data_IF_338017475129
#
_entry.id   IF_338017475129
#
_cell.length_a   1.000
_cell.length_b   1.000
_cell.length_c   1.000
_cell.angle_alpha   90.00
_cell.angle_beta   90.00
_cell.angle_gamma   90.00
#
_symmetry.space_group_name_H-M   'P 1'
#
loop_
_entity.id
_entity.type
_entity.pdbx_description
1 polymer ?
#
# COMPACT_ATOMS: atom_id res chain seq x y z
N UNK A 1 6.09 -6.95 -4.58
CA UNK A 1 5.75 -5.88 -5.61
C UNK A 1 4.37 -5.91 -5.75
N UNK A 2 3.79 -7.08 -5.60
CA UNK A 2 2.20 -6.75 -5.42
C UNK A 2 1.59 -5.91 -4.66
N UNK A 3 2.32 -6.05 -3.25
CA UNK A 3 1.75 -5.09 -2.16
C UNK A 3 2.19 -3.69 -2.90
N UNK A 4 2.31 -3.15 -3.72
CA UNK A 4 2.85 -1.85 -3.86
C UNK A 4 3.11 -0.79 -2.66
N UNK A 5 4.20 -1.87 -1.90
CA UNK A 5 4.58 -1.46 -0.41
C UNK A 5 6.25 -1.51 -1.13
N UNK A 6 7.02 -0.57 -1.39
CA UNK A 6 8.75 -0.03 -2.41
C UNK A 6 9.17 -0.64 -0.67
N UNK A 7 9.47 0.25 0.25
CA UNK A 7 10.17 -0.20 1.65
C UNK A 7 9.65 -1.59 2.00
N UNK A 8 8.58 -1.99 2.02
CA UNK A 8 8.80 -3.73 2.55
C UNK A 8 9.38 -4.63 1.85
N UNK A 9 9.32 -4.40 0.10
CA UNK A 9 9.32 -5.21 -0.63
C UNK A 9 11.23 -5.27 -0.99
N UNK A 10 11.40 -4.18 -0.42
CA UNK A 10 13.14 -3.87 -0.40
C UNK A 10 13.56 -4.74 1.14
N UNK A 11 13.18 -4.47 2.23
CA UNK A 11 13.32 -5.13 3.36
C UNK A 11 13.24 -6.69 3.10
N UNK A 12 12.24 -6.91 2.55
CA UNK A 12 11.81 -8.61 2.39
C UNK A 12 12.78 -9.09 1.64
N UNK A 13 13.52 -8.20 0.00
CA UNK A 13 14.39 -8.56 -1.16
C UNK A 13 15.85 -8.52 0.19
N UNK A 14 15.98 -7.85 0.94
CA UNK A 14 17.54 -8.15 1.50
C UNK A 14 17.75 -8.94 2.80
N UNK A 15 16.99 -9.63 2.80
CA UNK A 15 16.35 -10.71 3.97
C UNK A 15 16.28 -12.02 2.94
N UNK A 16 15.58 -12.15 2.07
CA UNK A 16 15.35 -13.25 0.99
C UNK A 16 16.09 -13.55 0.12
N UNK A 17 16.46 -12.48 -0.87
CA UNK A 17 16.94 -12.57 -1.92
C UNK A 17 18.35 -11.60 -2.13
N UNK A 18 18.87 -11.14 -1.75
CA UNK A 18 19.80 -9.82 -1.79
C UNK A 18 20.18 -9.91 -3.04
N UNK A 19 20.31 -10.66 -3.69
CA UNK A 19 20.93 -10.52 -5.30
C UNK A 19 19.22 -10.23 -6.43
N UNK A 20 18.29 -10.32 -6.06
CA UNK A 20 17.49 -9.89 -6.80
C UNK A 20 17.05 -8.42 -6.52
N UNK A 21 17.70 -7.86 -5.71
CA UNK A 21 17.12 -6.39 -4.80
C UNK A 21 17.15 -5.57 -6.04
N UNK A 22 18.18 -5.02 -7.02
CA UNK A 22 17.93 -3.94 -7.51
C UNK A 22 16.94 -4.33 -8.69
N UNK A 23 16.83 -5.10 -9.05
CA UNK A 23 15.70 -5.59 -10.24
C UNK A 23 14.37 -5.35 -9.68
N UNK A 24 13.98 -6.02 -8.60
CA UNK A 24 12.94 -5.89 -7.32
C UNK A 24 12.18 -4.74 -6.87
N UNK A 25 13.22 -3.80 -6.83
CA UNK A 25 13.38 -2.79 -5.97
C UNK A 25 12.41 -1.55 -7.48
N UNK A 26 13.51 -1.82 -8.69
CA UNK A 26 13.39 -1.30 -10.06
C UNK A 26 11.50 -1.59 -10.27
N UNK A 27 11.33 -2.07 -10.34
CA UNK A 27 9.49 -2.74 -10.84
C UNK A 27 8.88 -2.20 -9.35
N UNK A 28 9.17 -2.31 -8.33
CA UNK A 28 7.97 -2.23 -7.35
C UNK A 28 7.99 -0.50 -7.86
N UNK A 29 8.92 0.21 -7.61
CA UNK A 29 8.92 1.95 -7.90
C UNK A 29 8.68 1.78 -9.03
N UNK A 30 8.55 1.51 -10.35
CA UNK A 30 8.02 1.87 -11.82
C UNK A 30 6.73 1.44 -11.82
N UNK A 31 6.10 0.21 -11.06
CA UNK A 31 4.88 -0.04 -11.02
C UNK A 31 4.00 0.80 -9.87
N UNK A 32 4.38 1.73 -9.05
CA UNK A 32 3.54 2.28 -8.26
C UNK A 32 3.33 3.66 -9.19
N UNK A 33 4.17 3.81 -10.02
CA UNK A 33 3.97 5.22 -11.44
C UNK A 33 2.86 4.75 -12.08
N UNK A 34 2.67 3.58 -12.58
CA UNK A 34 1.99 2.90 -13.26
C UNK A 34 0.62 2.69 -12.85
N UNK A 35 0.06 2.88 -11.65
CA UNK A 35 -0.81 2.54 -10.95
C UNK A 35 -2.04 3.80 -11.85
N UNK A 36 -2.42 4.89 -12.44
CA UNK A 36 -3.03 5.12 -12.74
C UNK A 36 -3.14 5.10 -14.62
N UNK A 37 -2.41 4.16 -15.00
CA UNK A 37 -2.44 3.61 -16.32
C UNK A 37 -3.24 2.03 -15.84
N UNK A 38 -2.75 1.21 -14.91
CA UNK A 38 -3.06 -0.13 -15.00
C UNK A 38 -4.55 -0.46 -14.01
N UNK A 39 -4.87 0.70 -12.99
CA UNK A 39 -6.13 0.25 -12.54
C UNK A 39 -7.03 0.33 -13.29
N UNK A 40 -7.23 1.78 -13.73
CA UNK A 40 -9.03 2.63 -14.12
C UNK A 40 -9.09 1.07 -15.29
N UNK A 41 -8.43 0.66 -16.03
CA UNK A 41 -9.07 -0.43 -17.19
C UNK A 41 -9.72 -1.48 -16.39
N UNK A 42 -9.21 -2.24 -15.11
CA UNK A 42 -9.75 -3.09 -14.42
C UNK A 42 -10.79 -2.53 -13.55
N UNK A 43 -10.46 -1.29 -12.87
CA UNK A 43 -11.83 -0.60 -12.35
C UNK A 43 -12.78 -0.75 -13.32
N UNK A 44 -12.98 -0.26 -15.02
CA UNK A 44 -14.03 -0.03 -15.35
C UNK A 44 -14.18 -1.81 -16.02
N UNK A 45 -13.79 -3.13 -16.03
CA UNK A 45 -14.04 -4.52 -16.56
C UNK A 45 -14.65 -4.67 -15.52
N UNK A 46 -14.52 -4.60 -14.25
CA UNK A 46 -15.04 -5.44 -12.61
C UNK A 46 -15.96 -4.55 -12.46
N UNK A 47 -16.26 -3.64 -12.78
CA UNK A 47 -17.45 -2.96 -12.10
C UNK A 47 -18.75 -1.91 -12.85
N UNK A 48 -19.72 -2.08 -12.89
CA UNK A 48 -20.70 -1.77 -13.76
C UNK A 48 -20.72 0.28 -13.19
N UNK A 49 -21.43 0.76 -14.16
CA UNK A 49 -21.27 2.50 -14.14
C UNK A 49 -22.36 2.88 -12.77
N UNK A 50 -23.43 1.92 -12.26
CA UNK A 50 -24.58 2.00 -11.56
C UNK A 50 -23.35 1.78 -10.26
N UNK A 51 -22.44 1.15 -10.05
CA UNK A 51 -21.94 0.56 -8.39
C UNK A 51 -20.84 1.90 -8.92
N UNK A 52 -20.44 2.12 -9.72
CA UNK A 52 -19.26 3.62 -9.67
C UNK A 52 -20.29 4.88 -9.06
N UNK A 53 -21.16 5.17 -9.54
CA UNK A 53 -22.32 6.04 -9.03
C UNK A 53 -22.75 6.68 -7.50
N UNK A 54 -22.51 5.15 -6.74
CA UNK A 54 -22.59 5.41 -5.19
C UNK A 54 -21.79 5.56 -4.32
N UNK A 55 -22.61 6.82 -3.73
CA UNK A 55 -22.35 7.82 -2.95
C UNK A 55 -22.08 7.30 -1.62
N UNK A 56 -20.84 7.68 -0.89
CA UNK A 56 -20.59 6.42 0.42
C UNK A 56 -20.73 7.92 1.33
N UNK A 57 -21.24 7.21 2.69
CA UNK A 57 -22.14 8.47 3.88
C UNK A 57 -20.89 8.74 3.96
N UNK A 58 -20.73 10.26 5.28
CA UNK A 58 -19.38 10.87 5.65
C UNK A 58 -19.09 10.10 7.08
N UNK A 59 -17.68 10.21 6.84
CA UNK A 59 -17.29 9.04 8.19
C UNK A 59 -17.58 9.12 9.38
N UNK A 60 -17.64 8.85 10.27
CA UNK A 60 -17.62 9.23 11.97
C UNK A 60 -16.28 10.07 12.50
N UNK A 61 -16.70 11.00 13.32
CA UNK A 61 -15.98 11.65 13.72
C UNK A 61 -14.59 10.63 14.93
N UNK A 62 -13.60 10.65 14.96
CA UNK A 62 -12.93 9.51 15.65
C UNK A 62 -12.14 10.57 16.69
N UNK A 63 -12.67 10.05 17.68
CA UNK A 63 -11.66 10.59 19.24
C UNK A 63 -10.40 10.32 18.76
N UNK A 64 -9.77 11.65 19.59
CA UNK A 64 -8.24 11.67 19.98
C UNK A 64 -7.61 10.29 20.38
N UNK A 65 -8.58 9.73 21.38
CA UNK A 65 -8.22 8.86 22.22
C UNK A 65 -8.15 7.47 21.56
N UNK A 66 -9.14 7.16 20.50
CA UNK A 66 -9.01 5.99 19.60
C UNK A 66 -7.71 6.14 18.16
N UNK A 67 -7.22 7.49 18.48
CA UNK A 67 -6.36 7.41 16.78
C UNK A 67 -4.57 7.14 17.81
N UNK A 68 -4.83 7.50 19.07
CA UNK A 68 -3.56 6.99 20.07
C UNK A 68 -3.61 5.60 20.75
N UNK A 69 -4.89 5.08 20.55
CA UNK A 69 -4.98 4.08 20.86
C UNK A 69 -4.76 2.94 19.47
N UNK A 70 -4.82 3.35 18.38
CA UNK A 70 -5.18 2.21 16.94
C UNK A 70 -3.52 1.71 17.12
N UNK A 71 -2.31 3.00 17.10
CA UNK A 71 -1.43 2.40 16.70
C UNK A 71 -0.50 1.38 17.67
N UNK A 72 -0.97 1.22 19.28
CA UNK A 72 -0.37 0.42 20.48
C UNK A 72 -1.16 -0.74 19.73
N UNK A 73 -2.64 -1.10 20.06
CA UNK A 73 -3.25 -2.65 19.82
C UNK A 73 -2.93 -2.95 18.49
N UNK A 74 -3.06 -2.60 17.34
CA UNK A 74 -2.79 -3.20 16.02
C UNK A 74 -1.29 -3.58 16.03
N UNK A 75 -0.22 -2.56 16.74
CA UNK A 75 1.10 -3.37 16.60
C UNK A 75 1.08 -4.23 18.00
N UNK A 76 0.75 -4.51 18.75
CA UNK A 76 0.72 -5.51 19.75
C UNK A 76 -0.14 -6.92 19.57
N UNK A 77 -0.80 -6.48 19.26
CA UNK A 77 -2.12 -7.71 18.56
C UNK A 77 -1.07 -8.50 17.01
N UNK A 78 -0.62 -7.89 16.35
CA UNK A 78 -0.02 -8.44 14.99
C UNK A 78 1.25 -8.52 15.11
N UNK A 79 2.16 -8.41 16.39
CA UNK A 79 3.23 -8.84 17.14
C UNK A 79 3.35 -9.78 17.93
N UNK A 80 2.44 -10.10 18.02
CA UNK A 80 1.76 -11.16 19.12
C UNK A 80 1.82 -12.60 18.49
N UNK A 81 0.69 -12.21 17.17
CA UNK A 81 0.86 -13.62 16.49
C UNK A 81 2.06 -13.32 15.41
N UNK A 82 2.35 -12.83 14.97
CA UNK A 82 3.34 -12.76 13.88
C UNK A 82 4.96 -11.74 14.17
N UNK A 83 5.62 -12.41 15.29
CA UNK A 83 6.92 -12.00 15.35
C UNK A 83 7.78 -11.18 14.62
N UNK A 84 7.68 -12.01 13.76
CA UNK A 84 8.98 -11.59 12.01
C UNK A 84 8.07 -10.31 11.46
N UNK A 85 7.19 -9.47 11.83
CA UNK A 85 6.59 -8.40 11.24
C UNK A 85 6.54 -7.31 12.37
N UNK A 86 7.16 -7.53 13.39
CA UNK A 86 7.79 -6.25 14.41
C UNK A 86 8.40 -5.61 13.97
N UNK A 87 9.52 -5.58 13.23
CA UNK A 87 10.54 -4.29 12.77
C UNK A 87 9.62 -3.61 11.83
N UNK A 88 8.79 -4.29 11.10
CA UNK A 88 8.25 -3.12 9.96
C UNK A 88 6.77 -2.40 9.97
N UNK A 89 5.98 -3.58 10.93
CA UNK A 89 4.37 -2.91 11.79
C UNK A 89 4.93 -2.15 12.97
N UNK A 90 5.70 -2.71 13.64
CA UNK A 90 6.16 -1.72 14.95
C UNK A 90 6.97 -0.43 14.51
N UNK A 91 7.79 -0.36 13.37
CA UNK A 91 8.04 1.28 13.02
C UNK A 91 6.83 1.82 12.17
N UNK A 92 6.16 1.35 11.43
CA UNK A 92 4.97 2.06 11.37
C UNK A 92 4.13 2.75 12.12
N UNK A 93 3.66 1.57 12.90
CA UNK A 93 2.68 2.50 13.96
C UNK A 93 3.49 3.14 15.43
N UNK A 94 4.68 3.16 15.34
CA UNK A 94 5.78 3.87 15.81
C UNK A 94 5.37 5.40 15.40
N UNK A 95 5.23 5.31 13.70
CA UNK A 95 5.43 6.90 13.59
C UNK A 95 4.07 7.57 13.28
N UNK A 96 2.66 6.52 13.60
CA UNK A 96 1.75 6.91 13.66
C UNK A 96 1.54 7.43 14.49
N UNK A 97 2.03 7.02 15.69
CA UNK A 97 2.10 7.58 17.42
C UNK A 97 2.65 8.54 17.38
N UNK A 98 3.94 8.88 17.32
CA UNK A 98 4.35 10.26 16.90
C UNK A 98 3.37 11.53 16.31
N UNK A 99 2.86 11.09 15.36
CA UNK A 99 1.81 11.99 14.54
C UNK A 99 0.40 12.58 15.66
N UNK A 100 0.26 11.02 16.51
CA UNK A 100 -1.25 11.31 16.85
C UNK A 100 -1.07 11.28 18.07
N UNK A 101 -0.38 11.47 18.75
CA UNK A 101 -0.18 12.09 20.03
C UNK A 101 -0.11 13.02 21.07
N UNK A 102 0.81 14.27 19.93
CA UNK A 102 0.02 14.98 19.93
C UNK A 102 1.12 15.72 21.09
N UNK A 103 2.36 15.33 21.98
CA UNK A 103 3.02 16.05 22.40
C UNK A 103 4.85 15.77 21.84
N UNK A 104 5.04 15.40 20.83
CA UNK A 104 6.34 15.01 20.16
C UNK A 104 6.59 15.40 18.25
N UNK A 105 5.94 16.98 18.56
CA UNK A 105 5.89 17.48 17.31
C UNK A 105 6.99 17.80 16.52
N UNK A 106 8.14 18.59 17.01
CA UNK A 106 9.75 17.72 16.25
C UNK A 106 10.02 16.66 15.91
N UNK A 107 9.47 15.67 16.66
CA UNK A 107 10.19 14.35 16.43
C UNK A 107 9.51 14.01 15.26
N UNK A 108 8.02 13.90 15.12
CA UNK A 108 7.23 13.54 13.86
C UNK A 108 7.42 14.55 12.67
N UNK A 109 7.78 15.57 12.73
CA UNK A 109 7.84 16.98 11.58
C UNK A 109 9.72 16.51 11.36
N UNK A 110 10.86 15.90 12.16
CA UNK A 110 12.00 15.34 11.60
C UNK A 110 11.50 14.09 10.87
N UNK A 111 10.81 13.58 11.63
CA UNK A 111 10.98 12.27 10.92
C UNK A 111 10.35 11.80 9.69
N UNK A 112 9.12 12.33 9.41
CA UNK A 112 7.92 13.08 8.12
C UNK A 112 8.96 13.66 6.97
N UNK A 113 9.98 14.31 7.43
CA UNK A 113 10.94 15.39 6.65
C UNK A 113 12.17 15.09 6.28
N UNK A 114 12.83 15.82 7.17
CA UNK A 114 14.43 15.89 6.99
C UNK A 114 15.28 14.01 7.14
N UNK A 115 14.58 13.35 8.40
CA UNK A 115 15.41 12.13 8.51
C UNK A 115 14.68 11.34 6.93
N UNK A 116 13.29 11.41 6.67
CA UNK A 116 12.81 10.27 5.69
C UNK A 116 13.65 10.57 4.27
N UNK A 117 13.89 12.02 4.12
CA UNK A 117 14.47 12.57 2.76
C UNK A 117 16.01 11.80 2.84
N UNK A 118 16.81 12.12 3.91
CA UNK A 118 18.17 11.73 4.28
C UNK A 118 18.40 10.16 3.71
N UNK A 119 17.43 9.01 4.57
CA UNK A 119 17.33 7.77 4.59
C UNK A 119 16.92 7.57 3.00
N UNK A 120 15.94 8.24 2.22
CA UNK A 120 15.77 7.89 0.80
C UNK A 120 16.81 7.98 -0.18
N UNK A 121 17.54 9.17 0.47
CA UNK A 121 18.90 9.04 -0.64
C UNK A 121 20.27 8.03 -0.37
N UNK A 122 20.31 7.90 0.62
CA UNK A 122 21.00 6.52 0.73
C UNK A 122 20.20 5.10 0.64
N UNK A 123 18.99 4.99 0.51
CA UNK A 123 18.26 3.85 0.17
C UNK A 123 18.24 4.02 -1.12
N UNK A 124 18.43 5.29 -2.24
CA UNK A 124 17.83 5.39 -3.43
C UNK A 124 19.46 5.04 -4.15
N UNK A 125 20.73 5.64 -3.38
CA UNK A 125 21.96 5.44 -3.73
C UNK A 125 22.36 3.50 -3.54
N UNK A 126 22.02 3.13 -2.60
CA UNK A 126 22.49 1.87 -2.15
C UNK A 126 22.00 0.91 -3.16
N UNK A 127 20.79 1.11 -3.19
CA UNK A 127 19.58 0.42 -4.40
C UNK A 127 20.18 0.04 -5.51
N UNK A 128 20.83 1.57 -5.87
CA UNK A 128 21.25 2.11 -7.43
C UNK A 128 22.59 1.17 -7.51
N UNK A 129 23.70 1.21 -6.11
CA UNK A 129 24.99 0.78 -6.49
C UNK A 129 24.75 -0.75 -6.68
N UNK A 130 23.46 -1.59 -6.37
CA UNK A 130 23.14 -2.87 -6.56
C UNK A 130 22.96 -3.22 -8.13
N UNK A 131 22.57 -2.48 -8.89
CA UNK A 131 22.41 -2.72 -10.27
C UNK A 131 23.56 -2.82 -11.05
N UNK A 132 24.34 -3.77 -10.95
CA UNK A 132 25.23 -4.01 -12.18
C UNK A 132 24.96 -4.68 -13.07
N UNK A 133 25.12 -4.38 -14.57
CA UNK A 133 24.97 -4.83 -15.69
C UNK A 133 24.52 -6.27 -15.74
N UNK A 134 25.23 -6.85 -15.22
CA UNK A 134 25.42 -8.65 -15.24
C UNK A 134 24.44 -9.05 -14.41
N UNK A 135 23.54 -8.51 -13.20
CA UNK A 135 22.67 -8.59 -12.05
C UNK A 135 21.11 -7.97 -12.91
N UNK A 136 20.92 -6.77 -13.69
CA UNK A 136 20.29 -6.60 -14.10
C UNK A 136 19.86 -6.84 -15.41
N UNK A 137 20.68 -6.72 -16.72
CA UNK A 137 20.84 -7.57 -17.90
C UNK A 137 20.32 -9.25 -17.78
N UNK A 138 19.46 -9.90 -16.98
CA UNK A 138 19.13 -11.19 -16.64
C UNK A 138 17.63 -11.13 -17.55
N UNK A 139 18.03 -12.64 -18.24
CA UNK A 139 16.15 -12.77 -18.59
C UNK A 139 15.68 -13.17 -17.23
N UNK A 140 16.39 -13.55 -15.61
CA UNK A 140 15.21 -13.30 -14.48
C UNK A 140 14.85 -11.99 -14.21
N UNK A 141 15.69 -10.66 -14.48
CA UNK A 141 15.02 -9.63 -14.60
C UNK A 141 13.50 -9.55 -15.13
N UNK A 142 13.18 -9.65 -16.35
CA UNK A 142 12.59 -9.58 -17.12
C UNK A 142 11.11 -10.42 -16.92
N UNK A 143 11.71 -11.91 -16.04
CA UNK A 143 10.42 -12.50 -15.25
C UNK A 143 9.79 -11.82 -13.77
N UNK A 144 10.81 -11.10 -13.21
CA UNK A 144 10.77 -9.96 -12.45
C UNK A 144 9.56 -8.75 -12.75
N UNK A 145 10.01 -7.99 -14.02
CA UNK A 145 9.38 -7.16 -14.31
C UNK A 145 7.54 -7.64 -14.52
N UNK A 146 7.63 -9.01 -15.43
CA UNK A 146 6.42 -9.43 -16.12
C UNK A 146 5.49 -10.39 -15.06
N UNK A 147 6.15 -10.78 -13.78
CA UNK A 147 5.44 -11.52 -12.55
C UNK A 147 4.56 -9.84 -11.58
N UNK A 148 5.46 -9.18 -11.75
CA UNK A 148 5.24 -7.61 -10.69
C UNK A 148 4.16 -7.02 -11.76
N UNK A 149 3.83 -6.52 -12.90
CA UNK A 149 2.88 -6.06 -13.42
C UNK A 149 1.87 -7.20 -13.08
N UNK A 150 1.66 -8.82 -13.68
CA UNK A 150 0.70 -9.73 -13.12
C UNK A 150 0.18 -9.41 -11.79
N UNK A 151 1.00 -9.61 -10.75
CA UNK A 151 1.16 -9.51 -9.54
C UNK A 151 0.49 -8.32 -8.70
N UNK A 152 0.47 -6.98 -9.45
CA UNK A 152 -0.70 -5.66 -9.88
C UNK A 152 -1.93 -5.92 -9.78
N UNK A 153 -1.76 -6.66 -11.20
CA UNK A 153 -3.42 -6.74 -12.21
C UNK A 153 -4.13 -7.40 -10.37
N UNK A 154 -4.02 -8.90 -10.49
CA UNK A 154 -4.38 -9.59 -9.70
C UNK A 154 -4.71 -8.90 -8.40
N UNK A 155 -3.86 -8.26 -7.70
CA UNK A 155 -3.86 -7.30 -6.10
C UNK A 155 -4.73 -6.39 -6.69
N UNK A 156 -5.01 -5.53 -7.54
CA UNK A 156 -6.54 -4.56 -8.25
C UNK A 156 -7.32 -5.41 -8.14
N UNK A 157 -7.44 -6.77 -8.45
CA UNK A 157 -8.59 -7.17 -9.23
C UNK A 157 -9.20 -8.06 -7.63
N UNK A 158 -8.27 -8.46 -6.93
CA UNK A 158 -8.83 -9.09 -5.78
C UNK A 158 -9.69 -8.13 -4.59
N UNK A 159 -8.72 -6.37 -4.96
CA UNK A 159 -9.26 -5.36 -3.90
C UNK A 159 -10.38 -5.09 -4.80
N UNK A 160 -10.86 -5.43 -5.86
CA UNK A 160 -12.11 -4.30 -6.46
C UNK A 160 -13.02 -5.80 -6.26
N UNK A 161 -13.33 -7.19 -6.30
CA UNK A 161 -13.77 -7.95 -5.79
C UNK A 161 -14.43 -8.12 -4.52
N UNK A 162 -13.06 -8.05 -3.77
CA UNK A 162 -13.24 -7.52 -2.27
C UNK A 162 -14.32 -6.33 -2.34
N UNK A 163 -14.26 -4.85 -2.28
CA UNK A 163 -14.81 -4.24 -2.60
C UNK A 163 -16.21 -4.25 -3.43
N UNK A 164 -16.81 -5.45 -4.06
CA UNK A 164 -17.99 -5.78 -4.92
C UNK A 164 -18.37 -7.02 -3.84
N UNK A 165 -18.42 -7.69 -3.26
CA UNK A 165 -18.54 -8.37 -2.25
C UNK A 165 -19.46 -7.76 -0.77
N UNK A 166 -18.22 -6.05 -0.38
CA UNK A 166 -18.59 -4.97 0.49
C UNK A 166 -19.61 -4.53 0.10
N UNK A 167 -19.96 -4.43 -1.15
CA UNK A 167 -21.04 -3.70 -2.13
C UNK A 167 -22.57 -4.60 -1.74
N UNK A 168 -22.64 -5.54 -2.28
CA UNK A 168 -23.44 -6.44 -1.74
C UNK A 168 -24.06 -6.71 -0.52
N UNK A 169 -22.90 -7.47 0.39
CA UNK A 169 -23.52 -7.20 1.70
C UNK A 169 -23.90 -5.82 2.47
N UNK A 170 -23.54 -5.03 2.33
CA UNK A 170 -24.22 -3.55 2.84
C UNK A 170 -25.21 -3.22 1.99
N UNK A 171 -25.68 -4.32 1.39
CA UNK A 171 -27.08 -3.78 0.32
C UNK A 171 -26.99 -2.59 -0.63
N UNK A 172 -25.54 -2.22 -0.92
CA UNK A 172 -25.46 -0.93 -1.72
C UNK A 172 -24.30 0.26 -1.38
N UNK A 173 -24.56 -0.04 -0.43
CA UNK A 173 -23.92 1.49 0.46
C UNK A 173 -22.15 1.81 0.26
N UNK A 174 -21.57 0.87 0.03
CA UNK A 174 -20.04 0.76 -0.22
C UNK A 174 -19.95 0.39 -1.46
N UNK A 175 -19.09 1.87 -2.36
CA UNK A 175 -18.35 2.31 -3.68
C UNK A 175 -17.58 1.21 -3.53
N UNK A 176 -17.56 -0.15 -4.61
CA UNK A 176 -16.74 -0.89 -5.31
C UNK A 176 -15.33 -0.55 -5.59
N UNK A 177 -14.92 0.94 -6.19
CA UNK A 177 -13.84 1.51 -6.31
C UNK A 177 -13.07 1.78 -5.20
N UNK A 178 -13.53 1.65 -3.80
CA UNK A 178 -12.57 2.14 -2.81
C UNK A 178 -11.82 0.40 -2.70
N UNK A 179 -12.30 -0.62 -3.32
CA UNK A 179 -11.58 -1.50 -3.23
C UNK A 179 -10.13 -1.86 -4.04
N UNK A 180 -10.38 -0.97 -4.77
CA UNK A 180 -8.87 -0.71 -5.83
C UNK A 180 -8.17 -0.41 -5.11
N UNK A 181 -8.21 1.05 -4.00
CA UNK A 181 -7.86 1.71 -3.51
C UNK A 181 -6.69 0.85 -2.20
N UNK A 182 -7.39 -0.49 -2.18
CA UNK A 182 -6.76 -1.06 -1.45
C UNK A 182 -4.98 -1.71 -1.62
N UNK A 183 -4.73 -1.52 -2.85
CA UNK A 183 -3.35 -1.49 -3.28
C UNK A 183 -2.38 0.04 -2.45
N UNK A 184 -1.70 -0.84 -1.79
CA UNK A 184 -0.96 0.42 -0.77
C UNK A 184 0.17 1.41 -1.35
N UNK A 185 -0.02 1.53 -2.74
CA UNK A 185 0.67 3.25 -3.32
C UNK A 185 -0.71 4.34 -2.62
N UNK A 186 0.01 4.55 -1.71
CA UNK A 186 -0.43 5.96 -0.60
C UNK A 186 0.52 7.60 -1.30
N UNK A 187 -0.82 8.32 -1.99
CA UNK A 187 -2.28 8.50 -1.81
C UNK A 187 -2.59 8.39 -3.12
N UNK A 188 -1.28 7.77 -3.87
CA UNK A 188 -1.83 7.78 -5.30
C UNK A 188 -3.20 6.54 -5.90
N UNK A 189 -3.04 5.27 -5.10
CA UNK A 189 -4.46 4.86 -5.83
C UNK A 189 -6.08 4.99 -4.99
N UNK A 190 -5.59 5.56 -3.86
CA UNK A 190 -7.12 6.09 -3.32
C UNK A 190 -7.88 7.29 -4.58
N UNK A 191 -6.88 8.33 -4.79
CA UNK A 191 -6.73 9.25 -5.94
C UNK A 191 -7.15 8.59 -6.56
N UNK A 192 -6.62 7.80 -7.78
CA UNK A 192 -7.17 7.28 -8.94
C UNK A 192 -8.67 6.51 -8.79
N UNK A 193 -8.64 5.94 -7.44
CA UNK A 193 -9.70 5.76 -7.55
C UNK A 193 -11.16 6.79 -7.17
N UNK A 194 -11.14 7.81 -6.33
CA UNK A 194 -11.36 9.09 -6.71
C UNK A 194 -11.56 9.77 -7.87
N UNK A 195 -10.76 9.42 -8.86
CA UNK A 195 -10.95 10.36 -10.09
C UNK A 195 -12.07 9.48 -10.92
N UNK A 196 -11.17 8.44 -10.96
CA UNK A 196 -12.98 7.39 -11.77
C UNK A 196 -13.83 7.26 -11.20
N UNK A 197 -14.07 7.45 -10.19
CA UNK A 197 -15.40 7.63 -9.21
C UNK A 197 -16.11 9.31 -9.89
N UNK A 198 -15.42 9.83 -10.46
CA UNK A 198 -15.51 11.65 -10.43
C UNK A 198 -16.27 11.64 -12.06
N UNK A 199 -15.26 10.88 -13.20
CA UNK A 199 -15.63 10.58 -14.22
C UNK A 199 -17.49 9.91 -14.19
N UNK A 200 -17.37 9.22 -13.19
CA UNK A 200 -19.20 8.53 -13.38
C UNK A 200 -20.26 9.33 -12.64
N UNK A 201 -19.58 10.70 -11.30
CA UNK A 201 -20.45 11.22 -10.78
C UNK A 201 -19.29 12.57 -10.55
N UNK A 202 -19.23 13.46 -11.33
CA UNK A 202 -19.13 14.85 -10.61
C UNK A 202 -18.94 15.19 -9.41
N UNK A 203 -20.00 14.61 -8.27
CA UNK A 203 -20.30 15.19 -7.25
C UNK A 203 -19.90 13.98 -6.78
N UNK A 204 -19.12 12.91 -6.70
CA UNK A 204 -18.41 11.52 -6.08
C UNK A 204 -16.93 11.81 -5.63
N UNK A 205 -16.92 11.96 -4.30
CA UNK A 205 -15.74 12.28 -3.59
C UNK A 205 -15.57 11.35 -2.85
N UNK A 206 -14.34 10.19 -3.33
CA UNK A 206 -14.05 9.02 -2.92
C UNK A 206 -13.13 8.80 -1.70
N UNK A 207 -11.88 10.06 -2.12
CA UNK A 207 -10.70 10.03 -1.38
C UNK A 207 -10.69 9.54 0.26
N UNK A 208 -11.40 10.17 0.77
CA UNK A 208 -11.43 10.06 2.35
C UNK A 208 -11.85 8.98 2.89
N UNK A 209 -12.67 8.17 1.70
CA UNK A 209 -13.35 6.95 2.15
C UNK A 209 -12.10 5.72 1.69
N UNK A 210 -11.48 5.82 0.39
CA UNK A 210 -10.58 5.02 -0.36
C UNK A 210 -9.20 5.19 0.72
N UNK A 211 -8.89 6.50 1.22
CA UNK A 211 -7.76 6.06 2.22
C UNK A 211 -7.81 5.03 3.06
N UNK A 212 -8.84 4.45 3.67
CA UNK A 212 -9.30 3.51 4.70
C UNK A 212 -8.51 2.31 4.07
N UNK A 213 -9.21 1.66 2.72
CA UNK A 213 -8.50 0.35 2.10
C UNK A 213 -6.89 0.86 1.71
N UNK A 214 -6.48 2.00 1.63
CA UNK A 214 -5.06 2.37 1.08
C UNK A 214 -4.38 1.95 2.34
N UNK A 215 -4.40 2.47 3.61
CA UNK A 215 -3.44 2.36 4.98
C UNK A 215 -3.51 1.10 4.99
N UNK A 216 -4.92 0.03 4.91
CA UNK A 216 -5.58 -1.45 5.26
C UNK A 216 -3.87 -1.85 4.13
N UNK A 217 -3.81 -1.81 3.08
CA UNK A 217 -3.16 -2.25 2.18
C UNK A 217 -1.79 -2.46 2.93
N UNK A 218 -1.10 -1.01 2.79
CA UNK A 218 0.21 -1.08 3.79
C UNK A 218 0.21 -1.84 5.03
N UNK A 219 -0.29 -1.62 5.73
CA UNK A 219 -0.60 -3.19 6.86
C UNK A 219 -0.29 -4.05 6.41
N UNK A 220 -1.21 -4.76 5.52
CA UNK A 220 -1.58 -6.09 4.90
C UNK A 220 -0.29 -6.38 4.25
N UNK A 221 0.51 -5.35 3.74
CA UNK A 221 1.76 -5.52 2.16
C UNK A 221 2.87 -6.02 3.82
N UNK A 222 3.18 -5.37 4.98
CA UNK A 222 3.98 -5.44 5.95
C UNK A 222 3.33 -6.39 6.92
N UNK A 223 2.18 -7.40 6.97
CA UNK A 223 2.06 -8.70 7.42
C UNK A 223 2.10 -10.17 6.59
N UNK A 224 2.13 -9.94 5.36
CA UNK A 224 2.51 -10.30 4.47
C UNK A 224 3.95 -11.49 4.18
N UNK A 225 4.77 -9.54 4.24
CA UNK A 225 5.90 -9.57 4.13
C UNK A 225 6.68 -10.53 5.34
N UNK A 226 5.92 -10.29 7.12
CA UNK A 226 6.26 -10.96 7.64
C UNK A 226 6.15 -12.66 7.67
N UNK A 227 4.87 -12.73 7.32
CA UNK A 227 4.34 -14.06 6.90
C UNK A 227 5.43 -14.99 6.06
N UNK A 228 6.23 -14.22 4.91
CA UNK A 228 7.11 -14.37 3.88
C UNK A 228 8.37 -14.57 4.93
N UNK A 229 8.66 -13.96 5.65
CA UNK A 229 9.98 -13.73 6.14
C UNK A 229 10.12 -15.22 7.52
N UNK A 230 8.71 -15.76 8.47
CA UNK A 230 8.46 -16.79 9.37
C UNK A 230 8.65 -18.14 8.20
N UNK A 231 8.27 -17.94 6.78
CA UNK A 231 8.48 -19.24 6.69
C UNK A 231 9.74 -19.89 5.54
N UNK A 232 10.17 -18.60 5.03
CA UNK A 232 11.16 -18.76 3.96
C UNK A 232 12.74 -18.28 4.79
N UNK A 233 12.48 -17.32 6.05
CA UNK A 233 13.72 -16.55 6.19
C UNK A 233 14.26 -16.93 7.76
#
# INVERSE_FOLDING_TARGET
IGGADGPTAIFTATRLAPQLLGPIAIAAYSYMALIPMIQPPLMKLLTTEQMRKVKMEQAREVSKKEKIIFPVVVATFVILLLPSTAPLIGCLMLGNLFRECGVTDRLSDTAQNALMNIVTIFLATSVGATMVAQSFLDWNTLKIIALGLLSFMISTTGGLLGGRVMYRLSGGKINPLIGSAGVSAVPMAARVSQDVARRSNKNNYLLMHAMGPNVAGVIGSAIAAGFLLSVFG
#
